data_IF_145083401561
#
_entry.id   IF_145083401561
#
_cell.length_a   1.000
_cell.length_b   1.000
_cell.length_c   1.000
_cell.angle_alpha   90.00
_cell.angle_beta   90.00
_cell.angle_gamma   90.00
#
_symmetry.space_group_name_H-M   'P 1'
#
loop_
_entity.id
_entity.type
_entity.pdbx_description
1 polymer ?
#
# COMPACT_ATOMS: atom_id res chain seq x y z
N UNK A 1 -42.83 -13.16 -19.50
CA UNK A 1 -42.90 -12.94 -18.09
C UNK A 1 -41.47 -13.73 -17.86
N UNK A 2 -40.37 -12.47 -17.50
CA UNK A 2 -39.09 -13.23 -17.10
C UNK A 2 -38.97 -14.73 -16.04
N UNK A 3 -38.47 -15.88 -15.92
CA UNK A 3 -38.59 -16.46 -15.15
C UNK A 3 -37.80 -16.51 -13.99
N UNK A 4 -38.40 -16.59 -12.95
CA UNK A 4 -37.93 -16.51 -11.50
C UNK A 4 -36.57 -17.13 -11.47
N UNK A 5 -36.31 -17.83 -12.05
CA UNK A 5 -34.57 -18.65 -11.76
C UNK A 5 -33.92 -18.18 -12.61
N UNK A 6 -33.98 -17.02 -13.47
CA UNK A 6 -33.32 -15.94 -14.51
C UNK A 6 -32.86 -14.54 -13.74
N UNK A 7 -33.91 -14.27 -13.31
CA UNK A 7 -33.78 -13.09 -12.18
C UNK A 7 -32.75 -13.30 -10.93
N UNK A 8 -32.82 -14.49 -10.26
CA UNK A 8 -31.66 -15.23 -9.82
C UNK A 8 -30.47 -15.30 -9.61
N UNK A 9 -30.62 -15.90 -11.00
CA UNK A 9 -28.93 -16.09 -11.72
C UNK A 9 -28.24 -15.18 -12.08
N UNK A 10 -29.20 -13.83 -12.63
CA UNK A 10 -28.48 -12.59 -12.70
C UNK A 10 -27.77 -11.85 -11.48
N UNK A 11 -28.99 -11.92 -10.43
CA UNK A 11 -28.52 -11.37 -8.89
C UNK A 11 -27.36 -12.06 -8.40
N UNK A 12 -27.43 -13.47 -8.27
CA UNK A 12 -26.18 -13.73 -7.61
C UNK A 12 -24.94 -13.61 -8.48
N UNK A 13 -24.64 -13.78 -9.91
CA UNK A 13 -23.65 -13.06 -10.95
C UNK A 13 -23.29 -12.17 -10.82
N UNK A 14 -24.12 -10.79 -10.26
CA UNK A 14 -24.32 -9.40 -9.80
C UNK A 14 -23.04 -9.26 -8.51
N UNK A 15 -23.67 -9.89 -7.28
CA UNK A 15 -23.26 -10.07 -6.32
C UNK A 15 -21.77 -10.38 -5.94
N UNK A 16 -21.82 -11.94 -6.97
CA UNK A 16 -20.28 -12.38 -6.50
C UNK A 16 -19.27 -11.27 -7.48
N UNK A 17 -19.80 -11.07 -8.94
CA UNK A 17 -19.10 -9.72 -9.47
C UNK A 17 -18.69 -8.47 -8.21
N UNK A 18 -19.56 -8.38 -7.54
CA UNK A 18 -19.26 -6.42 -7.05
C UNK A 18 -18.60 -7.19 -5.73
N UNK A 19 -18.77 -8.70 -5.15
CA UNK A 19 -17.66 -8.84 -4.03
C UNK A 19 -16.15 -9.44 -4.47
N UNK A 20 -16.03 -9.43 -5.65
CA UNK A 20 -14.51 -10.12 -6.59
C UNK A 20 -14.46 -8.55 -6.79
N UNK A 21 -14.81 -7.22 -7.20
CA UNK A 21 -14.03 -6.37 -7.25
C UNK A 21 -14.13 -5.55 -6.05
N UNK A 22 -14.94 -5.21 -5.04
CA UNK A 22 -14.29 -4.72 -3.96
C UNK A 22 -13.57 -5.47 -3.09
N UNK A 23 -13.20 -6.22 -2.97
CA UNK A 23 -12.12 -7.29 -2.19
C UNK A 23 -10.93 -7.14 -2.86
N UNK A 24 -10.93 -7.08 -4.25
CA UNK A 24 -9.60 -6.98 -4.68
C UNK A 24 -8.29 -5.80 -4.76
N UNK A 25 -9.48 -4.62 -4.29
CA UNK A 25 -9.00 -3.34 -4.19
C UNK A 25 -7.90 -3.06 -2.72
N UNK A 26 -7.84 -3.76 -1.58
CA UNK A 26 -7.36 -3.89 -0.31
C UNK A 26 -5.75 -4.41 -0.66
N UNK A 27 -6.21 -5.82 -1.47
CA UNK A 27 -5.56 -6.43 -1.96
C UNK A 27 -4.25 -6.06 -2.94
N UNK A 28 -4.90 -4.98 -3.86
CA UNK A 28 -4.21 -4.60 -4.88
C UNK A 28 -2.99 -3.08 -4.33
N UNK A 29 -4.02 -2.50 -3.36
CA UNK A 29 -3.46 -1.07 -2.44
C UNK A 29 -2.27 -1.82 -1.62
N UNK A 30 -2.27 -3.37 -0.83
CA UNK A 30 -1.68 -3.86 -0.13
C UNK A 30 -0.01 -4.09 -0.86
N UNK A 31 -0.32 -4.74 -2.08
CA UNK A 31 0.75 -5.08 -2.82
C UNK A 31 1.45 -3.92 -3.63
N UNK A 32 1.13 -2.73 -3.62
CA UNK A 32 1.58 -1.58 -4.37
C UNK A 32 2.12 -1.09 -2.69
N UNK A 33 1.59 -0.87 -1.51
CA UNK A 33 2.24 0.06 -0.46
C UNK A 33 3.32 -1.06 -0.09
N UNK A 34 3.51 -1.88 -0.01
CA UNK A 34 4.28 -3.62 0.08
C UNK A 34 5.69 -2.92 -0.73
N UNK A 35 5.47 -2.90 -2.37
CA UNK A 35 6.62 -2.33 -3.19
C UNK A 35 6.99 -1.10 -2.86
N UNK A 36 6.34 -0.09 -2.79
CA UNK A 36 7.05 1.19 -2.29
C UNK A 36 7.57 1.34 -1.10
N UNK A 37 7.43 0.66 0.15
CA UNK A 37 7.83 0.40 1.24
C UNK A 37 9.32 -0.21 1.01
N UNK A 38 9.37 -1.18 0.11
CA UNK A 38 10.39 -1.68 -0.14
C UNK A 38 11.62 -1.07 -0.85
N UNK A 39 10.78 -0.57 -1.90
CA UNK A 39 11.70 0.46 -2.99
C UNK A 39 12.24 1.96 -2.13
N UNK A 40 11.31 2.22 -1.61
CA UNK A 40 11.73 3.50 -0.92
C UNK A 40 12.97 3.05 0.43
N UNK A 41 12.48 2.20 1.10
CA UNK A 41 13.73 1.61 2.40
C UNK A 41 15.19 1.14 1.39
N UNK A 42 15.29 0.63 0.15
CA UNK A 42 16.23 0.18 -0.26
C UNK A 42 17.02 1.13 -1.03
N UNK A 43 16.21 2.19 -1.67
CA UNK A 43 16.56 3.43 -2.33
C UNK A 43 17.52 4.19 -1.04
N UNK A 44 16.64 4.51 -0.07
CA UNK A 44 17.34 5.29 1.12
C UNK A 44 18.54 4.62 1.82
N UNK A 45 18.50 3.05 1.84
CA UNK A 45 19.40 2.98 2.07
C UNK A 45 20.84 2.60 0.97
N UNK A 46 20.40 3.08 0.16
CA UNK A 46 21.33 2.95 -0.98
C UNK A 46 22.11 4.52 -0.92
N UNK A 47 21.31 5.32 -0.72
CA UNK A 47 22.01 6.87 -0.67
C UNK A 47 22.51 6.87 0.11
N UNK A 48 22.23 6.77 1.61
CA UNK A 48 22.88 6.42 2.87
C UNK A 48 24.57 5.86 2.72
N UNK A 49 24.49 4.87 1.81
CA UNK A 49 25.68 4.07 1.69
C UNK A 49 26.52 4.93 0.51
N UNK A 50 26.11 5.70 -0.38
CA UNK A 50 26.85 6.82 -0.89
C UNK A 50 27.20 7.84 0.04
N UNK A 51 26.86 8.34 1.10
CA UNK A 51 27.35 8.84 1.86
C UNK A 51 26.38 10.13 1.86
N UNK A 52 25.26 10.23 1.29
CA UNK A 52 23.91 11.39 1.24
C UNK A 52 23.46 11.18 2.72
N UNK A 53 23.27 12.55 3.43
CA UNK A 53 22.48 12.94 4.53
C UNK A 53 21.11 11.88 4.64
N UNK A 54 20.87 12.25 6.17
CA UNK A 54 19.38 11.26 6.19
C UNK A 54 18.31 12.16 5.93
N UNK A 55 18.57 13.67 5.46
CA UNK A 55 17.48 14.03 4.85
C UNK A 55 16.89 13.93 3.65
N UNK A 56 18.09 13.72 2.95
CA UNK A 56 18.40 13.49 1.50
C UNK A 56 17.61 12.20 1.06
N UNK A 57 17.96 11.28 1.77
CA UNK A 57 17.45 10.04 1.99
C UNK A 57 16.20 9.88 2.45
N UNK A 58 15.41 10.61 2.83
CA UNK A 58 13.89 10.67 3.45
C UNK A 58 13.16 11.58 2.37
N UNK A 59 14.10 12.63 1.65
CA UNK A 59 13.23 13.41 0.41
C UNK A 59 13.23 12.06 -0.35
N UNK A 60 13.90 11.15 -0.80
CA UNK A 60 14.12 10.27 -1.61
C UNK A 60 13.25 9.43 -1.51
N UNK A 61 12.92 8.60 -0.18
CA UNK A 61 12.08 7.83 -0.20
C UNK A 61 10.40 8.62 -0.13
N UNK A 62 10.74 9.66 0.40
CA UNK A 62 8.93 10.19 -0.30
C UNK A 62 8.68 10.63 -1.62
N UNK A 63 9.85 10.93 -2.53
CA UNK A 63 9.24 11.05 -4.07
C UNK A 63 8.48 9.54 -4.42
N UNK A 64 9.51 8.41 -3.89
CA UNK A 64 9.08 7.36 -3.89
C UNK A 64 7.56 7.09 -3.66
N UNK A 65 7.29 7.22 -2.49
CA UNK A 65 6.08 7.32 -1.90
C UNK A 65 5.01 8.03 -2.96
N UNK A 66 5.20 9.44 -3.32
CA UNK A 66 4.66 9.87 -4.09
C UNK A 66 4.30 9.07 -5.48
N UNK A 67 5.38 8.83 -5.89
CA UNK A 67 5.07 8.23 -7.79
C UNK A 67 4.59 6.96 -7.18
N UNK A 68 4.53 6.31 -6.25
CA UNK A 68 3.63 4.74 -5.94
C UNK A 68 2.13 5.41 -5.44
N UNK A 69 1.60 6.56 -5.73
CA UNK A 69 0.70 7.23 -4.73
C UNK A 69 0.11 6.36 -3.62
N UNK A 70 1.32 6.95 -3.05
CA UNK A 70 1.43 6.12 -1.21
C UNK A 70 1.80 7.58 -0.42
N UNK A 71 1.12 7.26 0.91
CA UNK A 71 1.79 7.98 1.70
C UNK A 71 3.16 7.63 2.93
N UNK A 72 4.01 8.47 2.45
CA UNK A 72 5.57 8.37 3.74
C UNK A 72 4.75 8.38 5.06
N UNK A 73 4.80 7.66 6.09
CA UNK A 73 3.61 7.86 7.39
C UNK A 73 5.11 8.25 8.50
N UNK A 74 5.87 7.54 8.52
CA UNK A 74 7.29 7.48 9.04
C UNK A 74 8.50 7.03 8.43
N UNK A 75 9.66 7.59 8.42
CA UNK A 75 11.01 7.49 8.08
C UNK A 75 12.14 7.48 9.12
N UNK A 76 12.39 6.69 9.60
CA UNK A 76 13.90 6.89 10.43
C UNK A 76 15.15 5.79 10.15
N UNK A 77 16.02 6.64 10.46
CA UNK A 77 17.40 5.81 10.57
C UNK A 77 18.00 5.33 12.17
N UNK A 78 18.50 3.77 12.43
CA UNK A 78 19.13 3.66 13.48
C UNK A 78 20.71 4.11 13.28
N UNK A 79 21.52 3.86 14.50
CA UNK A 79 22.83 3.98 15.19
C UNK A 79 23.21 3.01 13.78
N UNK A 80 22.76 1.60 13.80
CA UNK A 80 23.18 0.57 13.19
C UNK A 80 22.75 1.15 11.42
N UNK A 81 22.67 2.42 11.22
CA UNK A 81 22.12 2.73 9.64
C UNK A 81 21.22 2.31 8.74
N UNK A 82 20.70 1.32 9.28
CA UNK A 82 19.23 0.48 9.07
C UNK A 82 18.18 1.54 8.57
N UNK A 83 17.56 1.47 7.48
CA UNK A 83 16.54 2.32 7.16
C UNK A 83 15.49 1.57 7.72
N UNK A 84 14.49 2.58 8.57
CA UNK A 84 12.78 2.25 8.49
C UNK A 84 11.71 2.86 7.85
N UNK A 85 10.61 2.13 6.99
CA UNK A 85 10.07 2.79 6.62
C UNK A 85 8.68 2.59 6.59
N UNK A 86 7.57 3.85 6.79
CA UNK A 86 6.55 2.98 7.09
C UNK A 86 5.70 3.74 5.73
N UNK A 87 4.44 3.06 5.19
CA UNK A 87 3.89 4.14 4.20
C UNK A 87 2.74 3.50 4.24
N UNK A 88 1.41 4.02 3.89
CA UNK A 88 -0.08 3.90 3.66
C UNK A 88 -0.59 4.51 2.54
N UNK A 89 -1.44 3.54 2.34
CA UNK A 89 -2.06 3.59 1.06
C UNK A 89 -3.67 3.56 1.23
N UNK A 90 -4.84 4.44 1.12
CA UNK A 90 -5.81 4.10 0.27
C UNK A 90 -6.67 3.34 -0.48
N UNK A 91 -6.92 2.17 -0.34
CA UNK A 91 -7.81 1.32 -1.32
C UNK A 91 -9.04 1.96 -1.58
N UNK A 92 -9.19 2.20 -3.39
CA UNK A 92 -10.17 2.55 -3.82
C UNK A 92 -11.51 1.72 -3.50
N UNK A 93 -12.44 2.35 -2.72
CA UNK A 93 -13.53 1.71 -2.25
C UNK A 93 -14.95 2.47 -2.88
N UNK A 94 -15.43 2.08 -4.15
CA UNK A 94 -17.10 2.89 -4.68
C UNK A 94 -17.94 2.65 -3.53
N UNK A 95 -18.54 1.66 -2.91
CA UNK A 95 -19.47 1.65 -2.09
C UNK A 95 -19.64 1.50 -0.61
N UNK A 96 -18.45 0.41 -0.09
CA UNK A 96 -18.33 -0.04 0.94
C UNK A 96 -17.86 1.21 2.29
N UNK A 97 -17.25 2.00 1.45
CA UNK A 97 -16.50 3.72 2.10
C UNK A 97 -17.48 4.03 3.26
N UNK A 98 -18.81 4.28 2.85
CA UNK A 98 -19.58 4.30 3.71
C UNK A 98 -20.06 3.49 4.97
N UNK A 99 -19.47 2.38 5.00
CA UNK A 99 -19.99 1.30 6.29
C UNK A 99 -18.74 1.47 6.72
N UNK A 100 -18.79 2.36 8.47
CA UNK A 100 -17.97 2.53 9.66
C UNK A 100 -16.24 1.00 10.01
N UNK A 101 -17.21 0.07 9.86
CA UNK A 101 -17.15 -0.65 9.79
C UNK A 101 -16.03 -1.77 9.20
N UNK A 102 -16.01 -1.41 8.17
CA UNK A 102 -15.48 -1.79 7.20
C UNK A 102 -13.90 -0.80 6.38
N UNK A 103 -13.96 0.30 6.79
CA UNK A 103 -13.24 1.38 6.24
C UNK A 103 -11.54 1.37 6.73
N UNK A 104 -11.33 0.65 8.12
CA UNK A 104 -9.88 -0.04 8.29
C UNK A 104 -9.67 -0.82 7.92
N UNK A 105 -9.99 -2.19 6.79
CA UNK A 105 -9.70 -2.90 5.74
C UNK A 105 -9.13 -1.98 4.71
N UNK A 106 -9.81 -0.72 4.30
CA UNK A 106 -9.50 -0.13 3.04
C UNK A 106 -8.06 1.07 3.67
N UNK A 107 -8.02 1.06 4.43
CA UNK A 107 -6.47 1.44 4.93
C UNK A 107 -5.18 0.72 5.58
N UNK A 108 -4.24 0.83 4.02
CA UNK A 108 -3.34 -0.07 4.22
C UNK A 108 -1.89 0.55 4.25
N UNK A 109 -1.67 -0.02 5.85
CA UNK A 109 0.17 0.76 6.45
C UNK A 109 0.90 -0.85 6.24
N UNK A 110 2.20 -0.54 5.52
CA UNK A 110 3.02 -1.85 5.77
C UNK A 110 4.00 -0.73 6.15
N UNK A 111 5.01 -1.72 6.20
CA UNK A 111 6.43 -1.61 7.63
C UNK A 111 7.49 -2.24 6.55
N UNK A 112 8.58 -1.48 5.61
CA UNK A 112 9.85 -1.79 5.55
C UNK A 112 10.78 -1.82 5.91
N UNK A 113 12.02 -2.34 5.89
CA UNK A 113 13.13 -1.94 6.61
C UNK A 113 14.48 -2.53 5.68
N UNK A 114 15.53 -1.79 5.44
CA UNK A 114 17.04 -1.69 4.62
C UNK A 114 17.97 -1.80 5.43
N UNK A 115 18.75 -2.45 5.23
CA UNK A 115 20.21 -2.61 5.40
C UNK A 115 20.97 -1.46 5.01
N UNK A 116 22.13 -0.88 4.63
CA UNK A 116 23.21 -0.21 3.90
C UNK A 116 23.89 -0.91 3.78
N UNK A 117 24.04 -2.31 5.01
CA UNK A 117 25.05 -3.45 4.19
C UNK A 117 24.84 -4.65 3.30
N UNK A 118 25.59 -5.32 2.61
CA UNK A 118 24.89 -6.27 1.74
C UNK A 118 24.71 -7.68 2.78
N UNK A 119 23.49 -8.27 2.79
CA UNK A 119 23.55 -9.85 3.41
C UNK A 119 23.85 -10.94 2.59
#
# INVERSE_FOLDING_TARGET
MIPAWLVKLVITLAVLGFFGFELSSPLIAKAQADSAAHDAADGAAFDLRQGETVDQAKEDADKVAVSEHVHLDFFSVDTSRVVHVTVSKEARSYLLRRFSRTKSWYHVTVKATASPTPG
#
